data_IF_843197462079
#
_entry.id   IF_843197462079
#
_cell.length_a   1.000
_cell.length_b   1.000
_cell.length_c   1.000
_cell.angle_alpha   90.00
_cell.angle_beta   90.00
_cell.angle_gamma   90.00
#
_symmetry.space_group_name_H-M   'P 1'
#
loop_
_entity.id
_entity.type
_entity.pdbx_description
1 polymer ?
#
# COMPACT_ATOMS: atom_id res chain seq x y z
N UNK A 1 14.75 -10.79 26.26
CA UNK A 1 14.76 -11.44 25.30
C UNK A 1 13.56 -11.82 24.70
N UNK A 2 12.20 -11.59 24.20
CA UNK A 2 11.36 -12.58 24.11
C UNK A 2 11.54 -13.85 22.80
N UNK A 3 11.42 -15.00 23.33
CA UNK A 3 12.01 -15.96 22.05
C UNK A 3 10.67 -15.38 21.31
N UNK A 4 11.25 -15.24 20.21
CA UNK A 4 9.72 -14.99 19.12
C UNK A 4 9.31 -16.07 18.64
N UNK A 5 8.14 -16.73 18.66
CA UNK A 5 7.44 -17.87 18.19
C UNK A 5 7.12 -16.95 16.89
N UNK A 6 8.02 -17.83 15.62
CA UNK A 6 7.28 -17.20 14.35
C UNK A 6 5.62 -17.96 14.44
N UNK A 7 5.14 -16.96 13.63
CA UNK A 7 3.70 -17.23 12.88
C UNK A 7 3.93 -18.27 12.20
N UNK A 8 2.95 -18.71 12.26
CA UNK A 8 2.78 -20.31 11.84
C UNK A 8 2.42 -20.22 10.14
N UNK A 9 2.93 -20.66 9.31
CA UNK A 9 2.98 -20.01 7.73
C UNK A 9 1.26 -20.61 7.61
N UNK A 10 1.55 -21.37 7.72
CA UNK A 10 -0.02 -22.09 6.86
C UNK A 10 -1.93 -21.02 8.08
N UNK A 11 -1.20 -20.07 8.96
CA UNK A 11 -2.28 -19.25 9.43
C UNK A 11 -1.59 -18.48 8.54
N UNK A 12 -1.10 -17.59 7.81
CA UNK A 12 -0.70 -16.74 7.57
C UNK A 12 -1.05 -17.02 6.14
N UNK A 13 -0.89 -17.90 5.29
CA UNK A 13 -1.71 -18.30 4.13
C UNK A 13 -3.22 -18.24 3.92
N UNK A 14 -3.88 -19.08 4.96
CA UNK A 14 -5.16 -18.64 5.55
C UNK A 14 -6.00 -16.99 5.62
N UNK A 15 -4.92 -16.43 6.60
CA UNK A 15 -5.36 -15.09 6.51
C UNK A 15 -5.09 -14.44 5.36
N UNK A 16 -4.22 -14.62 4.49
CA UNK A 16 -4.39 -13.77 3.46
C UNK A 16 -5.41 -14.06 2.22
N UNK A 17 -5.86 -15.16 2.41
CA UNK A 17 -6.58 -16.13 1.14
C UNK A 17 -8.02 -15.07 2.18
N UNK A 18 -7.96 -14.94 3.41
CA UNK A 18 -9.05 -14.23 3.88
C UNK A 18 -9.61 -13.12 2.93
N UNK A 19 -8.17 -12.57 2.97
CA UNK A 19 -7.98 -10.61 2.69
C UNK A 19 -8.29 -10.76 0.82
N UNK A 20 -8.18 -11.72 0.53
CA UNK A 20 -8.48 -11.90 -1.36
C UNK A 20 -10.45 -11.99 -1.56
N UNK A 21 -11.11 -13.00 -0.44
CA UNK A 21 -11.95 -12.80 -0.54
C UNK A 21 -13.17 -11.50 0.18
N UNK A 22 -12.51 -10.82 0.82
CA UNK A 22 -13.42 -9.47 1.24
C UNK A 22 -12.71 -8.08 0.35
N UNK A 23 -11.76 -8.16 -0.47
CA UNK A 23 -11.67 -7.43 -1.34
C UNK A 23 -12.29 -7.34 -2.73
N UNK A 24 -13.26 -6.22 -2.98
CA UNK A 24 -14.10 -6.49 -4.11
C UNK A 24 -12.66 -6.46 -5.55
N UNK A 25 -13.31 -7.53 -6.37
CA UNK A 25 -12.35 -7.79 -7.40
C UNK A 25 -13.16 -6.94 -8.24
N UNK A 26 -11.92 -6.34 -8.64
CA UNK A 26 -11.77 -5.19 -9.94
C UNK A 26 -11.18 -5.54 -11.47
N UNK A 27 -11.14 -6.95 -11.40
CA UNK A 27 -10.59 -7.56 -12.97
C UNK A 27 -11.41 -7.08 -13.93
N UNK A 28 -12.94 -6.70 -13.74
CA UNK A 28 -13.45 -6.27 -14.98
C UNK A 28 -13.31 -4.63 -15.05
N UNK A 29 -13.00 -3.97 -14.05
CA UNK A 29 -12.38 -2.44 -14.24
C UNK A 29 -11.27 -1.64 -14.79
N UNK A 30 -10.78 -2.68 -15.66
CA UNK A 30 -9.38 -1.76 -16.36
C UNK A 30 -9.42 -3.01 -17.76
N UNK A 31 -9.01 -1.99 -18.82
CA UNK A 31 -9.00 -2.80 -20.16
C UNK A 31 -7.09 -2.66 -19.95
N UNK A 32 -6.57 -3.85 -20.32
CA UNK A 32 -5.36 -4.01 -20.59
C UNK A 32 -4.84 -4.63 -21.75
N UNK A 33 -3.83 -3.80 -22.52
CA UNK A 33 -3.41 -3.65 -23.81
C UNK A 33 -1.91 -4.65 -23.53
N UNK A 34 -1.87 -5.64 -23.39
CA UNK A 34 -0.90 -6.65 -23.00
C UNK A 34 0.92 -6.43 -23.94
N UNK A 35 0.01 -6.19 -25.47
CA UNK A 35 1.05 -5.88 -26.06
C UNK A 35 1.98 -7.07 -26.71
N UNK A 36 3.16 -6.73 -27.23
CA UNK A 36 4.39 -8.22 -27.30
C UNK A 36 5.13 -8.10 -26.10
N UNK A 37 5.56 -9.53 -26.03
CA UNK A 37 7.13 -9.60 -25.49
C UNK A 37 8.34 -8.70 -25.03
N UNK A 38 8.39 -8.28 -24.66
CA UNK A 38 9.60 -7.34 -24.46
C UNK A 38 10.63 -7.94 -24.49
N UNK A 39 11.58 -7.27 -25.85
CA UNK A 39 12.64 -7.68 -26.35
C UNK A 39 13.80 -8.47 -25.49
N UNK A 40 14.11 -9.74 -25.64
CA UNK A 40 15.55 -10.14 -25.16
C UNK A 40 17.04 -10.03 -25.26
N UNK A 41 17.17 -9.50 -26.84
CA UNK A 41 18.12 -9.46 -27.23
C UNK A 41 18.35 -8.18 -28.51
N UNK A 42 17.35 -7.12 -28.55
CA UNK A 42 17.15 -5.89 -28.83
C UNK A 42 16.60 -4.73 -28.10
N UNK A 43 17.02 -4.39 -27.31
CA UNK A 43 16.84 -3.50 -26.34
C UNK A 43 16.30 -2.19 -27.34
N UNK A 44 16.67 -1.94 -28.82
CA UNK A 44 16.86 -0.61 -29.63
C UNK A 44 15.21 -0.53 -29.75
N UNK A 45 14.38 -1.23 -29.80
CA UNK A 45 13.41 -1.51 -30.10
C UNK A 45 12.01 -1.89 -28.93
N UNK A 46 11.13 -1.22 -29.14
CA UNK A 46 10.31 -1.26 -27.98
C UNK A 46 8.86 -2.01 -29.21
N UNK A 47 8.34 -3.56 -28.36
CA UNK A 47 7.75 -3.98 -28.68
C UNK A 47 6.45 -3.56 -28.02
N UNK A 48 6.18 -2.66 -27.43
CA UNK A 48 4.79 -2.72 -26.47
C UNK A 48 4.67 -1.05 -26.46
N UNK A 49 4.76 -0.12 -27.29
CA UNK A 49 4.83 1.08 -27.78
C UNK A 49 3.86 1.81 -27.08
N UNK A 50 2.61 1.21 -26.87
CA UNK A 50 0.99 1.66 -26.57
C UNK A 50 1.17 1.46 -25.05
N UNK A 51 0.25 2.63 -24.50
CA UNK A 51 -0.59 2.77 -23.07
C UNK A 51 -0.74 1.30 -22.54
N UNK A 52 -0.26 0.24 -21.16
CA UNK A 52 -0.69 -0.59 -20.85
C UNK A 52 -1.88 -0.87 -20.54
N UNK A 53 -2.81 0.13 -19.73
CA UNK A 53 -4.11 0.03 -19.06
C UNK A 53 -4.97 1.47 -20.51
N UNK A 54 -5.55 0.59 -21.03
CA UNK A 54 -6.21 1.50 -22.02
C UNK A 54 -7.69 2.08 -21.50
N UNK A 55 -8.02 1.72 -20.49
CA UNK A 55 -9.17 2.63 -19.29
C UNK A 55 -8.93 2.02 -18.40
N UNK A 56 -9.98 2.46 -17.37
CA UNK A 56 -9.67 2.13 -16.08
C UNK A 56 -11.37 2.82 -15.43
N UNK A 57 -12.28 1.90 -14.54
CA UNK A 57 -13.42 2.53 -14.43
C UNK A 57 -13.11 3.03 -13.19
N UNK A 58 -13.94 4.50 -13.76
CA UNK A 58 -13.75 5.92 -12.93
C UNK A 58 -14.45 5.59 -11.62
N UNK A 59 -15.03 4.35 -11.55
CA UNK A 59 -16.33 4.36 -10.27
C UNK A 59 -15.28 3.99 -9.57
N UNK A 60 -14.01 3.20 -9.65
CA UNK A 60 -13.28 2.50 -8.62
C UNK A 60 -12.04 3.69 -8.70
N UNK A 61 -11.84 4.30 -9.38
CA UNK A 61 -10.37 5.66 -9.35
C UNK A 61 -11.27 6.21 -8.21
N UNK A 62 -12.73 6.60 -8.09
CA UNK A 62 -13.42 7.91 -7.24
C UNK A 62 -13.83 6.93 -5.91
N UNK A 63 -13.63 5.69 -5.92
CA UNK A 63 -13.62 5.12 -4.87
C UNK A 63 -13.36 5.71 -3.39
N UNK A 64 -13.49 5.92 -2.07
CA UNK A 64 -12.82 6.62 -1.00
C UNK A 64 -11.35 5.99 -0.61
N UNK A 65 -11.02 4.44 -0.79
CA UNK A 65 -9.66 4.21 -0.98
C UNK A 65 -8.75 4.43 -1.68
N UNK A 66 -9.04 4.74 -3.30
CA UNK A 66 -8.19 4.92 -4.06
C UNK A 66 -7.95 6.93 -4.22
N UNK A 67 -9.27 7.32 -3.49
CA UNK A 67 -9.10 8.75 -3.73
C UNK A 67 -8.11 9.27 -2.69
N UNK A 68 -8.40 8.57 -1.63
CA UNK A 68 -7.33 8.64 -0.33
C UNK A 68 -5.73 8.73 -0.20
N UNK A 69 -5.55 7.58 -1.28
CA UNK A 69 -4.52 7.27 -1.71
C UNK A 69 -3.57 8.13 -2.82
N UNK A 70 -4.24 8.43 -4.00
CA UNK A 70 -4.46 9.42 -4.70
C UNK A 70 -3.79 10.56 -4.19
N UNK A 71 -4.50 11.55 -3.00
CA UNK A 71 -4.69 12.94 -2.42
C UNK A 71 -2.88 12.77 -1.88
N UNK A 72 -2.81 11.20 -1.08
CA UNK A 72 -1.28 11.30 -0.30
C UNK A 72 -0.12 11.17 -1.92
N UNK A 73 0.09 10.29 -2.36
CA UNK A 73 1.03 10.22 -3.36
C UNK A 73 1.26 11.14 -4.00
N UNK A 74 0.17 12.70 -4.02
CA UNK A 74 0.52 13.61 -4.68
C UNK A 74 1.37 14.53 -4.14
N UNK A 75 1.78 14.20 -2.57
CA UNK A 75 3.49 14.61 -1.88
C UNK A 75 4.61 14.05 -2.70
N UNK A 76 4.55 13.11 -3.32
CA UNK A 76 5.54 12.34 -3.21
C UNK A 76 6.44 12.82 -4.85
N UNK A 77 5.77 13.71 -5.13
CA UNK A 77 5.92 14.50 -6.49
C UNK A 77 7.09 14.33 -7.03
N UNK A 78 8.00 14.60 -6.50
CA UNK A 78 9.91 14.86 -6.49
C UNK A 78 10.53 13.98 -5.98
N UNK A 79 10.99 12.57 -6.22
CA UNK A 79 11.43 12.22 -5.42
C UNK A 79 12.96 12.05 -5.42
N UNK A 80 13.69 12.60 -4.41
CA UNK A 80 15.20 12.44 -4.05
C UNK A 80 15.83 11.67 -3.40
N UNK A 81 16.81 10.38 -3.56
CA UNK A 81 17.21 9.61 -2.51
C UNK A 81 18.38 10.58 -1.26
N UNK A 82 18.81 11.86 -1.81
CA UNK A 82 19.67 12.69 -1.45
C UNK A 82 19.17 13.85 -0.90
N UNK A 83 17.78 13.74 -1.12
CA UNK A 83 17.13 15.44 -0.48
C UNK A 83 16.07 14.83 1.13
N UNK A 84 16.60 15.09 2.28
CA UNK A 84 15.26 14.95 2.70
C UNK A 84 13.68 15.50 2.77
N UNK A 85 12.56 14.38 3.09
CA UNK A 85 11.52 14.77 2.76
C UNK A 85 10.68 15.64 4.00
N UNK A 86 10.53 16.76 3.27
CA UNK A 86 10.22 17.64 4.72
C UNK A 86 8.46 17.51 4.87
N UNK A 87 8.20 16.86 5.48
CA UNK A 87 6.44 16.31 5.90
C UNK A 87 5.90 17.55 6.65
N UNK A 88 5.15 18.11 5.52
CA UNK A 88 3.77 19.34 5.93
C UNK A 88 2.71 18.99 6.66
N UNK A 89 2.39 20.02 7.28
CA UNK A 89 0.97 19.36 7.87
C UNK A 89 -0.40 18.80 6.73
N UNK A 90 -0.44 19.37 6.17
CA UNK A 90 -1.06 18.79 4.78
C UNK A 90 -0.73 17.54 4.05
N UNK A 91 0.97 16.95 4.14
CA UNK A 91 0.64 15.77 4.37
C UNK A 91 0.52 14.96 5.20
N UNK A 92 0.47 15.31 6.04
CA UNK A 92 0.42 14.57 7.90
C UNK A 92 -1.37 14.11 7.95
N UNK A 93 -1.65 15.32 7.64
CA UNK A 93 -3.52 14.85 7.60
C UNK A 93 -3.76 14.23 5.88
N UNK A 94 -2.70 14.35 4.76
CA UNK A 94 -3.34 13.31 3.87
C UNK A 94 -2.72 11.61 4.28
N UNK A 95 -1.48 11.53 5.34
CA UNK A 95 -1.67 10.18 5.28
C UNK A 95 -2.83 9.54 7.09
N UNK A 96 -3.12 10.71 7.56
CA UNK A 96 -4.15 10.66 8.76
C UNK A 96 -5.25 9.93 7.77
N UNK A 97 -5.52 10.61 6.95
CA UNK A 97 -6.59 10.43 6.19
C UNK A 97 -6.74 9.10 5.47
N UNK A 98 -5.76 8.83 5.07
CA UNK A 98 -5.53 7.72 4.17
C UNK A 98 -5.41 6.39 5.23
N UNK A 99 -4.57 6.49 6.15
CA UNK A 99 -4.87 5.42 7.36
C UNK A 99 -6.51 5.31 7.98
N UNK A 100 -7.26 6.55 8.09
CA UNK A 100 -9.17 6.12 8.66
C UNK A 100 -9.60 5.97 7.66
N UNK A 101 -9.23 6.52 6.59
CA UNK A 101 -9.86 5.22 5.35
C UNK A 101 -9.78 3.99 5.22
N UNK A 102 -8.79 3.71 4.90
CA UNK A 102 -8.26 1.91 4.85
C UNK A 102 -8.53 0.62 6.17
N UNK A 103 -8.13 1.88 7.62
CA UNK A 103 -8.86 0.84 8.89
C UNK A 103 -9.88 0.32 8.58
N UNK A 104 -11.07 1.39 7.96
CA UNK A 104 -12.24 1.37 7.72
C UNK A 104 -12.99 -0.55 6.84
N UNK A 105 -12.26 -0.53 5.97
CA UNK A 105 -12.34 -1.81 4.91
C UNK A 105 -12.31 -3.10 5.57
N UNK A 106 -13.43 -3.75 4.85
CA UNK A 106 -13.52 -5.55 5.58
C UNK A 106 -12.14 -5.90 5.77
N UNK A 107 -11.44 -6.13 4.22
CA UNK A 107 -9.65 -6.48 4.82
C UNK A 107 -8.64 -5.66 5.96
N UNK A 108 -8.93 -4.63 5.78
CA UNK A 108 -8.01 -3.98 7.48
C UNK A 108 -8.19 -4.63 8.90
N UNK A 109 -9.66 -4.94 8.52
CA UNK A 109 -10.38 -5.18 9.58
C UNK A 109 -10.17 -6.79 10.01
N UNK A 110 -10.53 -7.87 8.80
CA UNK A 110 -9.61 -8.61 9.04
C UNK A 110 -8.22 -8.79 9.59
N UNK A 111 -7.54 -8.25 8.72
CA UNK A 111 -6.25 -8.29 9.16
C UNK A 111 -5.47 -7.59 10.23
N UNK A 112 -6.20 -6.91 11.20
CA UNK A 112 -5.95 -6.31 12.56
C UNK A 112 -6.55 -7.46 13.29
N UNK A 113 -7.91 -8.52 13.14
CA UNK A 113 -8.29 -9.35 13.72
C UNK A 113 -7.11 -10.40 13.68
N UNK A 114 -6.20 -10.88 12.84
CA UNK A 114 -5.25 -12.18 12.61
C UNK A 114 -4.54 -10.98 13.49
N UNK A 115 -3.85 -10.38 13.24
CA UNK A 115 -2.49 -9.42 13.99
C UNK A 115 -2.62 -9.35 15.51
N UNK A 116 -4.24 -9.22 15.83
CA UNK A 116 -4.51 -9.19 17.49
C UNK A 116 -4.04 -10.86 17.99
N UNK A 117 -4.52 -11.89 16.83
CA UNK A 117 -4.89 -13.37 17.44
C UNK A 117 -3.41 -13.47 17.73
N UNK A 118 -2.47 -13.15 16.61
CA UNK A 118 -1.22 -13.43 17.44
C UNK A 118 -0.12 -12.31 18.36
N UNK A 119 -0.91 -11.35 18.77
CA UNK A 119 -0.48 -10.51 19.23
C UNK A 119 0.43 -9.74 18.88
N UNK A 120 0.31 -9.11 17.67
CA UNK A 120 1.57 -8.24 17.07
C UNK A 120 0.48 -7.25 17.23
N UNK A 121 -0.51 -6.63 17.04
CA UNK A 121 -1.47 -5.35 17.17
C UNK A 121 -2.83 -5.35 18.17
N UNK A 122 -2.42 -3.99 18.61
CA UNK A 122 -3.71 -3.78 19.96
C UNK A 122 -5.18 -4.11 19.04
N UNK A 123 -5.74 -4.71 20.54
CA UNK A 123 -7.86 -4.15 19.92
C UNK A 123 -8.03 -3.05 19.65
N UNK A 124 -7.24 -2.13 20.35
CA UNK A 124 -7.88 -0.65 19.97
C UNK A 124 -7.63 0.60 18.81
N UNK A 125 -8.70 0.61 18.17
CA UNK A 125 -8.14 1.13 16.85
C UNK A 125 -7.23 2.26 16.55
N UNK A 126 -7.31 2.95 17.60
CA UNK A 126 -6.57 3.94 17.56
C UNK A 126 -5.12 4.17 17.94
N UNK A 127 -4.96 2.73 18.51
CA UNK A 127 -3.06 2.40 19.12
C UNK A 127 -2.73 1.05 17.14
N UNK A 128 -3.53 0.48 16.74
CA UNK A 128 -3.73 0.13 15.64
C UNK A 128 -3.36 0.82 14.55
N UNK A 129 -3.85 1.99 14.45
CA UNK A 129 -3.70 3.22 13.53
C UNK A 129 -2.25 3.81 13.58
N UNK A 130 -1.44 3.90 14.79
CA UNK A 130 -0.69 4.78 15.39
C UNK A 130 0.69 3.76 14.95
N UNK A 131 0.37 2.48 15.03
CA UNK A 131 1.17 1.53 15.08
C UNK A 131 1.08 1.30 13.35
N UNK A 132 0.33 1.47 12.34
CA UNK A 132 0.56 0.88 11.11
C UNK A 132 1.58 2.45 10.34
N UNK A 133 1.08 3.86 10.97
CA UNK A 133 1.65 5.15 10.64
C UNK A 133 3.37 4.78 11.07
N UNK A 134 3.81 4.77 12.63
CA UNK A 134 4.91 3.97 12.66
C UNK A 134 5.85 3.02 11.41
N UNK A 135 4.79 1.87 11.18
CA UNK A 135 5.59 1.14 10.44
C UNK A 135 5.82 1.54 8.78
N UNK A 136 4.91 2.38 8.43
CA UNK A 136 4.64 3.29 6.73
C UNK A 136 5.08 4.24 6.69
N UNK A 137 5.17 5.57 7.87
CA UNK A 137 5.00 6.89 7.36
C UNK A 137 5.87 7.55 8.59
N UNK A 138 6.83 6.29 9.41
CA UNK A 138 8.12 7.39 10.03
C UNK A 138 9.41 7.52 9.21
N UNK A 139 9.47 8.41 9.00
CA UNK A 139 10.77 8.31 8.34
C UNK A 139 12.18 8.08 9.02
N UNK A 140 12.68 7.33 7.93
CA UNK A 140 14.46 6.47 9.01
C UNK A 140 15.61 7.07 7.71
N UNK A 141 16.45 7.14 8.21
CA UNK A 141 17.74 7.07 7.87
C UNK A 141 18.06 5.75 7.54
N UNK A 142 18.23 5.23 6.14
CA UNK A 142 19.40 4.07 5.82
C UNK A 142 20.38 4.68 5.81
N UNK A 143 21.39 5.28 6.00
CA UNK A 143 22.81 6.08 6.19
C UNK A 143 23.02 7.48 6.98
N UNK A 144 22.87 8.47 5.82
CA UNK A 144 23.40 9.46 7.23
C UNK A 144 22.12 10.48 7.19
N UNK A 145 21.30 10.67 6.17
CA UNK A 145 19.67 11.35 5.91
C UNK A 145 18.61 10.80 5.90
N UNK A 146 17.84 10.90 7.14
CA UNK A 146 16.24 10.60 7.44
C UNK A 146 15.51 10.86 5.64
N UNK A 147 14.93 10.47 5.03
CA UNK A 147 14.06 10.94 3.94
C UNK A 147 13.48 9.84 2.98
N UNK A 148 13.08 8.67 3.66
CA UNK A 148 12.45 7.95 3.13
C UNK A 148 11.45 7.23 4.61
N UNK A 149 10.20 7.03 4.17
CA UNK A 149 9.34 5.58 5.32
C UNK A 149 9.48 4.48 4.43
#
# INVERSE_FOLDING_TARGET
MKDGTDVDQAQVTNALNQLVQLDARLDSDTVIDYQNMASHKDFSHDNAPKPFFTSANENALNGPTYKALSNLIAFYNNPDANTAEVMTPAWESSISAFLDTVIQTPVMQSARTFLIGQGLASSDTATFKNQLHSLWFTLYARSTAAGSS
#
